data_IF_120896883512
#
_entry.id   IF_120896883512
#
_cell.length_a   1.000
_cell.length_b   1.000
_cell.length_c   1.000
_cell.angle_alpha   90.00
_cell.angle_beta   90.00
_cell.angle_gamma   90.00
#
_symmetry.space_group_name_H-M   'P 1'
#
loop_
_entity.id
_entity.type
_entity.pdbx_description
1 polymer ?
#
# COMPACT_ATOMS: atom_id res chain seq x y z
N UNK A 1 5.69 -20.04 -9.83
CA UNK A 1 5.01 -19.94 -8.60
C UNK A 1 3.07 -19.85 -9.65
N UNK A 2 2.65 -20.36 -8.93
CA UNK A 2 1.47 -20.50 -9.35
C UNK A 2 0.19 -19.33 -8.83
N UNK A 3 0.28 -19.62 -8.20
CA UNK A 3 -0.11 -18.61 -6.88
C UNK A 3 0.31 -17.53 -5.57
N UNK A 4 -0.26 -16.68 -5.35
CA UNK A 4 0.13 -15.60 -4.62
C UNK A 4 0.11 -15.92 -3.00
N UNK A 5 0.46 -17.41 -2.66
CA UNK A 5 0.73 -17.58 -1.28
C UNK A 5 1.41 -16.91 -0.63
N UNK A 6 0.35 -16.51 0.34
CA UNK A 6 1.20 -15.84 1.72
C UNK A 6 2.04 -16.51 2.45
N UNK A 7 1.49 -18.00 3.00
CA UNK A 7 2.19 -19.09 3.74
C UNK A 7 2.87 -19.91 3.16
N UNK A 8 4.04 -20.59 2.58
CA UNK A 8 4.54 -21.37 1.85
C UNK A 8 4.63 -22.51 2.52
N UNK A 9 5.14 -22.27 3.33
CA UNK A 9 5.41 -23.43 4.23
C UNK A 9 4.17 -23.77 5.31
N UNK A 10 3.44 -23.34 5.36
CA UNK A 10 1.94 -23.99 5.74
C UNK A 10 1.29 -24.83 5.35
N UNK A 11 0.82 -25.64 5.85
CA UNK A 11 -0.41 -26.35 5.21
C UNK A 11 -1.26 -25.74 4.01
N UNK A 12 -1.55 -25.08 5.14
CA UNK A 12 -2.86 -23.80 4.41
C UNK A 12 -2.50 -23.64 2.39
N UNK A 13 -1.28 -22.81 2.54
CA UNK A 13 -0.66 -22.62 1.17
C UNK A 13 -1.79 -21.85 0.35
N UNK A 14 -3.29 -20.84 0.96
CA UNK A 14 -3.70 -20.89 0.06
C UNK A 14 -3.04 -18.89 -0.35
N UNK A 15 -3.91 -18.63 -1.86
CA UNK A 15 -3.46 -17.16 -2.10
C UNK A 15 -4.84 -16.33 -1.84
N UNK A 16 -4.02 -15.74 -0.81
CA UNK A 16 -4.93 -14.76 -0.05
C UNK A 16 -4.91 -13.33 -0.65
N UNK A 17 -6.00 -13.00 -0.87
CA UNK A 17 -6.86 -11.85 -1.47
C UNK A 17 -6.22 -10.33 -1.06
N UNK A 18 -6.24 -10.55 0.21
CA UNK A 18 -5.91 -9.31 1.51
C UNK A 18 -4.17 -9.48 1.44
N UNK A 19 -3.48 -10.02 1.39
CA UNK A 19 -2.17 -9.94 1.37
C UNK A 19 -1.72 -9.74 -0.10
N UNK A 20 -2.02 -10.41 -1.30
CA UNK A 20 -1.44 -9.64 -2.34
C UNK A 20 -2.12 -8.59 -2.66
N UNK A 21 -3.01 -7.73 -2.71
CA UNK A 21 -3.49 -6.54 -2.52
C UNK A 21 -2.37 -5.21 -1.73
N UNK A 22 -2.23 -5.81 -0.60
CA UNK A 22 -0.98 -4.82 0.10
C UNK A 22 0.23 -4.98 -0.38
N UNK A 23 0.55 -5.97 -1.34
CA UNK A 23 1.81 -6.66 -1.82
C UNK A 23 2.29 -6.21 -3.08
N UNK A 24 1.17 -6.55 -3.29
CA UNK A 24 1.17 -5.97 -5.30
C UNK A 24 2.41 -5.54 -6.02
N UNK A 25 2.09 -4.26 -5.23
CA UNK A 25 3.13 -3.08 -5.63
C UNK A 25 4.84 -3.15 -5.15
N UNK A 26 4.36 -3.68 -4.27
CA UNK A 26 5.97 -3.95 -3.66
C UNK A 26 6.79 -5.61 -4.28
N UNK A 27 5.90 -6.18 -5.17
CA UNK A 27 6.20 -7.59 -5.73
C UNK A 27 6.95 -6.77 -7.07
N UNK A 28 6.47 -5.89 -7.73
CA UNK A 28 6.73 -5.46 -8.93
C UNK A 28 8.50 -4.73 -8.80
N UNK A 29 8.72 -4.34 -7.62
CA UNK A 29 9.59 -3.87 -7.66
C UNK A 29 10.68 -5.20 -7.29
N UNK A 30 10.42 -6.49 -6.76
CA UNK A 30 11.37 -7.68 -6.74
C UNK A 30 11.18 -8.46 -7.77
N UNK A 31 10.93 -8.49 -8.93
CA UNK A 31 10.07 -9.26 -9.49
C UNK A 31 9.38 -8.73 -10.81
N UNK A 32 9.66 -9.18 -12.06
CA UNK A 32 8.52 -8.99 -12.97
C UNK A 32 7.50 -9.84 -12.82
N UNK A 33 6.45 -9.90 -12.20
CA UNK A 33 5.09 -10.15 -11.91
C UNK A 33 3.67 -10.51 -12.90
N UNK A 34 4.32 -9.75 -14.30
CA UNK A 34 3.57 -9.34 -14.57
C UNK A 34 2.42 -10.36 -15.61
N UNK A 35 2.88 -11.53 -15.79
CA UNK A 35 2.89 -13.00 -16.53
C UNK A 35 1.90 -13.39 -15.14
N UNK A 36 2.43 -13.37 -14.07
CA UNK A 36 2.01 -14.36 -12.86
C UNK A 36 0.98 -13.58 -12.19
N UNK A 37 0.61 -12.72 -11.99
CA UNK A 37 -0.52 -11.83 -11.58
C UNK A 37 -1.49 -11.99 -12.75
N UNK A 38 -1.27 -11.28 -13.78
CA UNK A 38 -2.66 -11.99 -14.72
C UNK A 38 -2.83 -12.66 -15.26
N UNK A 39 -2.14 -14.46 -14.59
CA UNK A 39 -2.73 -15.26 -14.98
C UNK A 39 -3.47 -15.72 -13.58
N UNK A 40 -3.15 -15.04 -12.31
CA UNK A 40 -3.77 -15.63 -11.29
C UNK A 40 -4.70 -14.45 -10.99
N UNK A 41 -5.42 -13.53 -11.49
CA UNK A 41 -6.53 -12.32 -11.90
C UNK A 41 -7.45 -13.75 -12.87
N UNK A 42 -7.38 -14.97 -13.62
CA UNK A 42 -7.90 -15.53 -14.25
C UNK A 42 -8.46 -16.52 -13.01
N UNK A 43 -7.38 -17.10 -12.38
CA UNK A 43 -8.54 -18.08 -11.31
C UNK A 43 -9.03 -17.07 -10.03
N UNK A 44 -8.88 -15.85 -9.62
CA UNK A 44 -9.78 -15.01 -9.12
C UNK A 44 -11.39 -14.67 -9.74
N UNK A 45 -10.81 -14.10 -10.99
CA UNK A 45 -12.42 -13.81 -12.05
C UNK A 45 -13.13 -15.42 -11.68
N UNK A 46 -12.50 -16.21 -12.23
CA UNK A 46 -13.18 -18.21 -12.05
C UNK A 46 -13.70 -18.08 -11.02
N UNK A 47 -13.16 -17.54 -9.74
CA UNK A 47 -13.61 -17.94 -8.12
C UNK A 47 -14.59 -17.28 -7.59
N UNK A 48 -15.09 -15.79 -8.47
CA UNK A 48 -16.35 -15.24 -8.36
C UNK A 48 -17.44 -14.84 -8.20
N UNK A 49 -18.23 -15.03 -7.06
CA UNK A 49 -19.54 -14.83 -6.87
C UNK A 49 -20.58 -14.49 -7.53
N UNK A 50 -21.63 -15.60 -7.75
CA UNK A 50 -22.96 -15.07 -8.94
C UNK A 50 -23.78 -13.90 -8.50
N UNK A 51 -22.98 -13.34 -6.87
CA UNK A 51 -23.61 -11.93 -6.79
C UNK A 51 -22.51 -10.89 -6.71
N UNK A 52 -21.39 -11.35 -7.23
CA UNK A 52 -20.47 -10.56 -7.79
C UNK A 52 -19.44 -9.92 -6.47
N UNK A 53 -19.52 -10.56 -5.42
CA UNK A 53 -18.32 -10.60 -4.86
C UNK A 53 -17.39 -11.71 -4.94
N UNK A 54 -16.12 -10.88 -4.65
CA UNK A 54 -14.74 -12.02 -4.73
C UNK A 54 -14.39 -12.92 -3.83
N UNK A 55 -13.80 -13.86 -3.80
CA UNK A 55 -13.70 -14.68 -2.63
C UNK A 55 -12.45 -14.11 -1.60
N UNK A 56 -12.40 -14.18 -0.55
CA UNK A 56 -11.26 -13.81 0.44
C UNK A 56 -9.36 -14.25 0.23
N UNK A 57 -9.34 -15.76 -0.91
CA UNK A 57 -8.77 -16.34 -1.39
C UNK A 57 -8.71 -17.00 -2.73
N UNK A 58 -7.91 -17.34 -3.70
CA UNK A 58 -7.95 -17.79 -5.17
C UNK A 58 -6.31 -18.40 -5.07
N UNK A 59 -6.80 -19.79 -5.96
CA UNK A 59 -8.12 -20.24 -6.23
C UNK A 59 -9.13 -20.19 -5.15
N UNK A 60 -10.38 -21.05 -5.10
CA UNK A 60 -11.19 -21.09 -4.04
C UNK A 60 -11.40 -22.73 -3.88
N UNK A 61 -10.48 -23.69 -3.80
CA UNK A 61 -10.50 -24.81 -3.13
C UNK A 61 -11.79 -25.07 -2.41
N UNK A 62 -11.84 -24.36 -0.88
CA UNK A 62 -12.92 -24.75 0.20
C UNK A 62 -13.85 -23.58 0.48
N UNK A 63 -15.17 -24.44 0.99
CA UNK A 63 -15.73 -23.34 1.66
C UNK A 63 -15.27 -22.40 2.98
N UNK A 64 -14.79 -21.36 3.23
CA UNK A 64 -14.60 -20.76 4.11
C UNK A 64 -15.45 -20.23 4.51
N UNK A 65 -16.38 -19.81 5.77
CA UNK A 65 -17.61 -19.19 5.83
C UNK A 65 -17.53 -17.44 5.58
N UNK A 66 -16.40 -16.94 5.54
CA UNK A 66 -16.35 -14.78 5.64
C UNK A 66 -15.71 -15.38 3.71
N UNK A 67 -17.12 -14.95 3.00
CA UNK A 67 -17.14 -15.25 1.99
C UNK A 67 -16.77 -13.83 1.15
N UNK A 68 -17.12 -13.02 1.92
CA UNK A 68 -16.96 -11.27 2.00
C UNK A 68 -16.06 -10.66 3.17
N UNK A 69 -15.07 -10.34 2.64
CA UNK A 69 -14.23 -9.79 3.56
C UNK A 69 -13.94 -8.19 2.91
N UNK A 70 -13.98 -7.12 3.59
CA UNK A 70 -13.63 -5.84 3.13
C UNK A 70 -12.59 -5.96 3.12
N UNK A 71 -11.66 -5.22 2.45
CA UNK A 71 -9.88 -4.82 2.35
C UNK A 71 -9.12 -6.12 1.88
N UNK A 72 -10.00 -7.65 1.93
CA UNK A 72 -9.37 -8.64 0.84
C UNK A 72 -9.87 -8.91 -0.29
N UNK A 73 -11.27 -8.84 -0.36
CA UNK A 73 -12.06 -9.11 -2.26
C UNK A 73 -11.71 -7.53 -3.05
N UNK A 74 -11.42 -6.81 -2.48
CA UNK A 74 -10.94 -5.26 -3.37
C UNK A 74 -9.47 -5.60 -4.08
N UNK A 75 -9.03 -6.84 -3.96
CA UNK A 75 -7.71 -7.05 -4.52
C UNK A 75 -8.34 -7.62 -6.48
N UNK A 76 -9.63 -7.83 -6.97
CA UNK A 76 -10.22 -7.83 -7.91
C UNK A 76 -10.10 -6.46 -8.67
N UNK A 77 -9.66 -4.93 -7.69
CA UNK A 77 -9.56 -4.06 -8.04
C UNK A 77 -8.48 -3.28 -8.17
N UNK A 78 -7.93 -3.81 -6.95
CA UNK A 78 -6.71 -3.36 -7.04
C UNK A 78 -5.44 -4.01 -7.68
N UNK A 79 -4.91 -4.77 -7.73
CA UNK A 79 -4.18 -5.73 -8.41
C UNK A 79 -4.16 -5.60 -10.01
N UNK A 80 -5.35 -5.56 -11.05
CA UNK A 80 -5.31 -5.34 -12.49
C UNK A 80 -5.02 -3.70 -12.07
N UNK A 81 -5.18 -2.60 -11.51
CA UNK A 81 -5.12 -1.19 -11.82
C UNK A 81 -3.12 -0.96 -11.38
N UNK A 82 -2.44 -2.36 -10.35
CA UNK A 82 -1.37 -1.82 -9.96
C UNK A 82 -0.74 -2.35 -11.42
N UNK A 83 -0.94 -3.68 -12.18
CA UNK A 83 -0.56 -4.09 -13.51
C UNK A 83 -0.26 -3.02 -14.41
N UNK A 84 -1.58 -2.93 -14.15
CA UNK A 84 -1.72 -1.02 -15.66
C UNK A 84 -0.90 0.06 -15.09
N UNK A 85 -0.81 0.28 -13.90
CA UNK A 85 0.39 1.57 -13.32
C UNK A 85 1.48 1.45 -13.86
N UNK A 86 2.07 0.04 -13.45
CA UNK A 86 3.44 -0.10 -13.09
C UNK A 86 3.87 -0.66 -14.88
N UNK A 87 3.11 -1.45 -15.50
CA UNK A 87 3.59 -2.02 -16.58
C UNK A 87 2.61 -1.44 -18.17
N UNK A 88 1.78 -0.47 -17.63
CA UNK A 88 1.12 0.22 -18.82
C UNK A 88 0.50 -0.23 -20.04
N UNK A 89 0.11 -1.84 -19.45
CA UNK A 89 -0.69 -2.56 -20.41
C UNK A 89 -2.28 -2.70 -19.33
N UNK A 90 -2.81 -2.17 -20.61
CA UNK A 90 -4.28 -2.40 -20.40
C UNK A 90 -4.82 -3.52 -20.58
N UNK A 91 -3.95 -4.55 -20.70
CA UNK A 91 -5.10 -6.35 -21.56
C UNK A 91 -5.36 -7.10 -19.77
N UNK A 92 -4.81 -6.55 -18.83
CA UNK A 92 -4.92 -7.45 -17.26
C UNK A 92 -6.53 -6.38 -17.07
N UNK A 93 -6.56 -5.13 -17.09
CA UNK A 93 -7.72 -4.02 -16.91
C UNK A 93 -8.76 -4.82 -17.83
N UNK A 94 -8.67 -4.68 -19.16
CA UNK A 94 -10.22 -5.42 -20.23
C UNK A 94 -10.37 -6.64 -19.41
N UNK A 95 -9.63 -7.54 -19.36
CA UNK A 95 -10.13 -9.07 -18.90
C UNK A 95 -10.72 -8.90 -17.66
N UNK A 96 -10.19 -8.60 -16.43
CA UNK A 96 -11.25 -7.92 -15.61
C UNK A 96 -12.04 -7.68 -15.18
N UNK A 97 -12.33 -6.68 -16.61
CA UNK A 97 -13.25 -5.24 -16.43
C UNK A 97 -14.80 -6.08 -16.05
N UNK A 98 -15.08 -6.89 -16.67
CA UNK A 98 -16.25 -7.27 -16.13
C UNK A 98 -16.77 -7.98 -14.82
N UNK A 99 -15.84 -8.42 -13.76
CA UNK A 99 -16.34 -9.24 -12.92
C UNK A 99 -15.68 -7.71 -11.87
N UNK A 100 -15.07 -6.87 -12.40
CA UNK A 100 -14.88 -5.25 -11.53
C UNK A 100 -16.16 -4.97 -11.74
N UNK A 101 -16.59 -5.23 -12.64
CA UNK A 101 -18.06 -3.91 -12.93
C UNK A 101 -19.26 -4.91 -11.71
N UNK A 102 -18.82 -5.84 -11.96
CA UNK A 102 -20.13 -6.88 -10.45
C UNK A 102 -19.78 -6.68 -9.38
N UNK A 103 -18.50 -6.86 -9.07
CA UNK A 103 -17.40 -6.37 -8.28
C UNK A 103 -18.28 -5.18 -7.37
N UNK A 104 -18.38 -3.92 -8.17
CA UNK A 104 -18.87 -2.45 -7.82
C UNK A 104 -20.03 -2.32 -7.83
N UNK A 105 -21.07 -3.47 -8.26
CA UNK A 105 -22.57 -3.36 -8.46
C UNK A 105 -23.27 -3.80 -7.03
N UNK A 106 -22.24 -5.20 -6.68
CA UNK A 106 -22.68 -5.84 -5.38
C UNK A 106 -22.50 -5.13 -4.33
N UNK A 107 -20.87 -3.76 -4.14
CA UNK A 107 -20.51 -3.16 -3.36
C UNK A 107 -21.91 -1.75 -3.34
N UNK A 108 -21.84 -1.40 -4.25
CA UNK A 108 -23.08 -0.38 -4.35
C UNK A 108 -24.58 -0.17 -3.96
N UNK A 109 -24.81 -2.04 -3.95
CA UNK A 109 -26.39 -2.56 -3.81
C UNK A 109 -26.08 -2.65 -2.16
N UNK A 110 -24.88 -3.19 -1.19
CA UNK A 110 -25.32 -3.33 -0.17
C UNK A 110 -24.73 -1.89 0.27
N UNK A 111 -24.11 -0.91 -0.12
CA UNK A 111 -24.07 0.39 0.29
C UNK A 111 -25.58 1.02 1.00
N UNK A 112 -25.01 1.38 2.63
CA UNK A 112 -26.32 2.54 2.93
C UNK A 112 -25.63 4.03 3.24
N UNK A 113 -26.25 4.70 2.05
CA UNK A 113 -26.21 5.93 2.31
C UNK A 113 -24.72 6.29 1.19
N UNK A 114 -24.75 6.01 0.43
CA UNK A 114 -23.11 5.68 -0.10
C UNK A 114 -22.05 5.37 1.20
N UNK A 115 -22.26 4.51 2.30
CA UNK A 115 -21.11 3.92 2.76
C UNK A 115 -21.42 2.48 2.90
N UNK A 116 -20.52 1.62 3.62
CA UNK A 116 -20.59 0.24 3.51
C UNK A 116 -21.01 -0.41 5.22
N UNK A 117 -22.28 -1.01 5.14
CA UNK A 117 -22.29 -0.97 6.65
C UNK A 117 -21.24 -2.21 7.52
N UNK A 118 -20.93 -2.28 8.61
CA UNK A 118 -20.37 -2.82 8.98
C UNK A 118 -20.78 -4.52 8.86
N UNK A 119 -19.74 -5.44 8.41
CA UNK A 119 -19.71 -6.76 7.80
C UNK A 119 -18.60 -7.27 8.64
N UNK A 120 -18.30 -8.17 8.72
CA UNK A 120 -17.84 -9.48 9.43
C UNK A 120 -16.61 -9.27 8.53
N UNK A 121 -15.31 -9.10 8.96
CA UNK A 121 -13.94 -9.21 8.06
C UNK A 121 -12.94 -9.41 8.93
N UNK A 122 -11.63 -9.31 8.26
CA UNK A 122 -10.55 -9.82 8.96
C UNK A 122 -9.64 -8.33 9.68
N UNK A 123 -10.27 -6.81 9.49
CA UNK A 123 -9.75 -6.14 9.97
C UNK A 123 -8.61 -5.32 9.78
N UNK A 124 -7.90 -4.47 10.61
CA UNK A 124 -6.39 -4.55 10.23
C UNK A 124 -5.43 -5.65 10.94
N UNK A 125 -5.34 -7.20 10.18
CA UNK A 125 -4.78 -8.41 10.62
C UNK A 125 -3.32 -7.73 11.20
N UNK A 126 -3.15 -8.86 12.69
CA UNK A 126 -2.14 -8.85 13.25
C UNK A 126 -1.88 -7.26 13.67
N UNK A 127 -3.18 -6.59 13.76
CA UNK A 127 -2.84 -5.04 14.42
C UNK A 127 -2.05 -5.18 16.15
N UNK A 128 -1.37 -4.81 16.29
CA UNK A 128 -0.81 -4.76 17.76
C UNK A 128 -1.43 -3.38 18.55
N UNK A 129 -2.57 -2.88 18.27
CA UNK A 129 -3.08 -2.10 19.08
C UNK A 129 -4.41 -1.83 18.67
N UNK A 130 -5.29 -0.97 18.82
CA UNK A 130 -6.27 -0.13 18.31
C UNK A 130 -6.78 -0.58 16.99
N UNK A 131 -7.52 -0.76 16.26
CA UNK A 131 -7.94 -0.94 14.76
C UNK A 131 -8.82 -0.10 14.43
N UNK A 132 -9.04 0.34 13.53
CA UNK A 132 -10.31 0.86 12.69
C UNK A 132 -11.65 0.15 12.66
N UNK A 133 -12.82 0.44 12.62
CA UNK A 133 -14.21 -0.54 12.84
C UNK A 133 -13.98 -1.05 11.63
N UNK A 134 -14.90 -2.26 11.20
CA UNK A 134 -15.14 -2.77 10.35
C UNK A 134 -15.96 -2.08 9.05
N UNK A 135 -16.71 -1.20 9.63
CA UNK A 135 -17.52 -0.17 8.37
C UNK A 135 -16.57 0.91 8.09
N UNK A 136 -15.41 1.46 8.76
CA UNK A 136 -15.01 2.26 8.38
C UNK A 136 -13.88 1.78 7.54
N UNK A 137 -12.97 0.59 7.24
CA UNK A 137 -12.24 -0.06 6.81
C UNK A 137 -13.22 -0.40 5.29
N UNK A 138 -14.45 -0.99 5.60
CA UNK A 138 -15.37 -1.50 3.99
C UNK A 138 -15.37 0.41 3.16
N UNK A 139 -15.80 0.94 4.31
CA UNK A 139 -16.09 2.40 3.38
C UNK A 139 -14.92 2.53 3.24
N UNK A 140 -13.49 2.73 3.29
CA UNK A 140 -12.79 3.33 3.01
C UNK A 140 -11.78 2.76 1.28
N UNK A 141 -12.04 1.06 1.68
CA UNK A 141 -11.95 0.56 0.26
C UNK A 141 -12.94 0.85 -0.61
N UNK A 142 -13.84 0.90 -0.11
CA UNK A 142 -15.33 0.84 -1.22
C UNK A 142 -14.50 2.40 -1.93
N UNK A 143 -14.62 3.68 -1.52
CA UNK A 143 -14.07 4.90 -2.18
C UNK A 143 -12.95 4.17 -2.64
N UNK A 144 -11.94 3.73 -2.50
CA UNK A 144 -10.74 3.70 -3.23
C UNK A 144 -11.01 2.64 -4.60
N UNK A 145 -12.03 1.79 -4.42
CA UNK A 145 -11.61 0.57 -5.59
C UNK A 145 -13.04 1.43 -6.91
N UNK A 146 -13.88 2.86 -6.17
CA UNK A 146 -14.72 3.85 -7.08
C UNK A 146 -13.39 4.65 -7.82
N UNK A 147 -12.71 5.65 -7.14
CA UNK A 147 -11.76 5.79 -7.73
C UNK A 147 -10.88 5.20 -8.42
N UNK A 148 -10.51 4.24 -8.56
CA UNK A 148 -9.39 2.97 -9.34
C UNK A 148 -10.41 2.57 -10.43
N UNK A 149 -11.61 2.45 -10.82
CA UNK A 149 -12.57 1.75 -11.80
C UNK A 149 -12.60 2.93 -12.15
N UNK A 150 -12.98 4.37 -11.66
CA UNK A 150 -13.11 5.45 -13.43
C UNK A 150 -11.65 5.79 -13.62
N UNK A 151 -10.37 5.47 -13.01
CA UNK A 151 -9.13 5.41 -14.04
C UNK A 151 -8.86 4.50 -15.20
N UNK A 152 -9.45 3.01 -14.14
CA UNK A 152 -9.65 2.23 -15.55
C UNK A 152 -10.46 1.95 -16.69
N UNK A 153 -11.47 2.63 -16.13
CA UNK A 153 -12.70 2.74 -16.99
C UNK A 153 -11.73 3.53 -18.35
N UNK A 154 -11.72 4.47 -17.86
CA UNK A 154 -11.11 5.29 -19.21
C UNK A 154 -9.81 5.10 -20.16
N UNK A 155 -8.98 4.37 -19.22
CA UNK A 155 -8.12 3.72 -19.81
C UNK A 155 -8.36 2.47 -20.70
N UNK A 156 -9.70 1.91 -20.53
CA UNK A 156 -9.69 1.06 -21.39
C UNK A 156 -10.79 1.51 -22.57
N UNK A 157 -11.53 2.77 -22.17
CA UNK A 157 -11.97 3.53 -23.19
C UNK A 157 -13.80 3.45 -22.99
N UNK A 158 -14.34 2.77 -21.71
CA UNK A 158 -15.43 2.92 -20.99
C UNK A 158 -15.92 4.07 -20.35
N UNK A 159 -16.12 5.41 -21.45
CA UNK A 159 -16.32 6.64 -21.13
C UNK A 159 -17.29 6.78 -20.03
N UNK A 160 -18.50 6.15 -20.45
CA UNK A 160 -19.39 6.56 -19.47
C UNK A 160 -19.26 5.73 -18.12
N UNK A 161 -18.74 4.81 -18.02
CA UNK A 161 -18.32 4.38 -16.67
C UNK A 161 -17.32 4.61 -16.00
N UNK A 162 -16.48 5.31 -16.85
CA UNK A 162 -15.68 6.13 -15.50
C UNK A 162 -15.81 7.66 -14.93
N UNK A 163 -16.66 8.19 -16.04
CA UNK A 163 -17.96 9.25 -15.60
C UNK A 163 -18.53 8.44 -14.30
N UNK A 164 -19.15 7.40 -14.05
CA UNK A 164 -20.29 7.07 -13.56
C UNK A 164 -19.08 6.61 -11.93
N UNK A 165 -17.93 6.34 -11.96
CA UNK A 165 -17.47 5.48 -11.15
C UNK A 165 -17.10 6.69 -10.66
N UNK A 166 -16.56 8.06 -10.83
CA UNK A 166 -15.64 9.23 -10.58
C UNK A 166 -16.65 10.16 -9.32
N UNK A 167 -18.12 9.68 -10.26
CA UNK A 167 -19.22 10.12 -9.77
C UNK A 167 -19.53 9.63 -8.33
N UNK A 168 -19.44 8.24 -8.52
CA UNK A 168 -20.20 7.38 -7.05
C UNK A 168 -18.16 7.29 -5.83
N UNK A 169 -17.38 7.51 -6.77
CA UNK A 169 -16.04 7.83 -5.97
C UNK A 169 -16.29 9.21 -5.10
N UNK A 170 -16.55 10.29 -5.77
CA UNK A 170 -17.00 11.46 -5.08
C UNK A 170 -18.33 11.51 -4.04
N UNK A 171 -19.26 10.94 -4.30
CA UNK A 171 -20.33 10.84 -3.16
C UNK A 171 -20.35 9.82 -2.02
N UNK A 172 -19.10 9.01 -2.15
CA UNK A 172 -18.31 8.14 -1.13
C UNK A 172 -17.61 8.81 0.11
N UNK A 173 -16.64 9.69 -0.82
CA UNK A 173 -15.63 10.41 -0.12
C UNK A 173 -16.40 11.63 0.72
N UNK A 174 -17.45 12.07 0.14
CA UNK A 174 -18.62 13.51 0.84
C UNK A 174 -19.54 12.28 2.15
N UNK A 175 -19.77 11.49 1.92
CA UNK A 175 -20.21 10.42 3.06
C UNK A 175 -19.30 10.19 3.90
N UNK A 176 -18.34 9.77 3.32
CA UNK A 176 -17.41 9.23 4.32
C UNK A 176 -16.71 10.24 5.35
N UNK A 177 -16.60 11.27 4.93
CA UNK A 177 -15.78 13.05 5.60
C UNK A 177 -17.08 12.94 6.71
N UNK A 178 -18.25 13.70 5.91
CA UNK A 178 -19.35 13.56 6.90
C UNK A 178 -19.56 12.36 8.10
N UNK A 179 -18.98 11.46 8.00
CA UNK A 179 -19.78 10.12 9.18
C UNK A 179 -18.46 10.23 10.01
N UNK A 180 -17.10 10.51 9.67
CA UNK A 180 -15.91 10.09 10.01
C UNK A 180 -14.74 10.97 10.35
N UNK A 181 -14.88 12.18 9.63
CA UNK A 181 -13.83 13.08 9.83
C UNK A 181 -14.69 14.37 10.53
N UNK A 182 -14.18 14.66 11.93
CA UNK A 182 -14.41 15.83 12.20
C UNK A 182 -13.95 17.18 11.77
N UNK A 183 -14.65 18.82 12.44
CA UNK A 183 -13.87 19.43 12.03
C UNK A 183 -12.53 20.07 12.11
N UNK A 184 -11.78 19.37 13.11
CA UNK A 184 -10.66 19.43 13.61
C UNK A 184 -9.74 18.87 13.03
N UNK A 185 -10.46 17.80 11.90
CA UNK A 185 -9.09 16.67 10.89
C UNK A 185 -9.36 15.52 11.56
N UNK A 186 -9.34 15.22 13.23
CA UNK A 186 -9.42 13.88 14.08
C UNK A 186 -10.43 13.11 13.30
N UNK A 187 -10.39 12.01 13.77
CA UNK A 187 -11.37 10.89 13.43
C UNK A 187 -12.13 10.01 14.90
N UNK A 188 -13.26 10.23 14.95
CA UNK A 188 -13.63 10.16 16.76
C UNK A 188 -14.35 8.53 16.09
N UNK A 189 -14.19 7.94 17.43
CA UNK A 189 -14.63 6.24 17.34
C UNK A 189 -13.37 5.42 16.59
N UNK A 190 -12.80 5.67 15.59
CA UNK A 190 -11.70 5.74 14.89
C UNK A 190 -10.32 6.12 14.77
N UNK A 191 -9.94 6.73 16.12
CA UNK A 191 -8.70 7.32 16.65
C UNK A 191 -7.70 6.75 16.74
N UNK A 192 -7.19 6.01 15.44
CA UNK A 192 -6.00 4.62 15.70
C UNK A 192 -5.13 4.85 14.39
N UNK A 193 -3.94 4.63 14.53
CA UNK A 193 -2.53 4.68 12.87
C UNK A 193 -3.29 4.23 11.52
N UNK A 194 -4.25 3.08 12.01
CA UNK A 194 -4.57 2.36 10.63
C UNK A 194 -5.91 3.52 9.62
N UNK A 195 -7.17 3.75 10.62
CA UNK A 195 -7.78 5.05 10.23
C UNK A 195 -7.64 5.70 9.26
N UNK A 196 -6.55 6.86 9.99
CA UNK A 196 -5.60 7.73 9.90
C UNK A 196 -4.92 7.58 8.37
N UNK A 197 -3.70 6.36 8.29
CA UNK A 197 -3.23 6.02 7.02
C UNK A 197 -3.98 5.55 6.27
N UNK A 198 -5.27 4.87 5.98
CA UNK A 198 -6.37 4.85 4.92
C UNK A 198 -6.86 5.91 4.48
N UNK A 199 -7.40 6.79 5.44
CA UNK A 199 -8.13 7.81 4.87
C UNK A 199 -6.93 9.03 4.02
N UNK A 200 -6.10 9.24 4.62
CA UNK A 200 -4.91 9.73 4.23
C UNK A 200 -4.51 9.38 2.93
N UNK A 201 -4.39 7.84 2.87
CA UNK A 201 -3.77 7.68 1.08
C UNK A 201 -4.53 7.02 0.19
N UNK A 202 -5.90 6.82 0.95
CA UNK A 202 -7.23 6.80 -0.53
C UNK A 202 -7.86 8.22 -0.87
N UNK A 203 -7.03 9.24 0.03
CA UNK A 203 -7.79 10.79 -0.27
C UNK A 203 -9.49 11.12 0.31
N UNK A 204 -9.18 10.24 1.09
CA UNK A 204 -10.84 10.54 1.94
C UNK A 204 -10.92 11.92 2.94
N UNK A 205 -9.88 12.20 3.09
CA UNK A 205 -9.90 13.34 3.54
C UNK A 205 -10.39 15.18 3.19
N UNK A 206 -11.19 15.69 3.25
CA UNK A 206 -11.05 17.06 2.81
C UNK A 206 -9.56 17.98 2.96
N UNK A 207 -9.29 18.55 1.81
CA UNK A 207 -8.54 18.79 1.68
C UNK A 207 -7.53 19.65 2.66
N UNK A 208 -8.56 21.04 3.04
CA UNK A 208 -8.14 21.88 4.55
C UNK A 208 -7.53 20.96 5.56
N UNK A 209 -8.00 19.67 5.52
CA UNK A 209 -8.41 18.99 7.03
C UNK A 209 -7.13 17.76 7.08
N UNK A 210 -6.42 17.35 5.96
CA UNK A 210 -5.33 16.14 5.76
C UNK A 210 -4.25 16.15 6.37
N UNK A 211 -3.84 17.62 6.21
CA UNK A 211 -2.41 17.91 7.12
C UNK A 211 -2.99 17.60 8.39
N UNK A 212 -3.97 18.34 9.37
CA UNK A 212 -4.47 17.80 10.63
C UNK A 212 -4.23 16.23 10.89
N UNK A 213 -4.91 15.40 9.88
CA UNK A 213 -4.79 13.96 9.93
C UNK A 213 -3.40 13.29 10.07
N UNK A 214 -2.43 14.00 9.11
CA UNK A 214 -1.01 13.50 8.97
C UNK A 214 -0.64 14.07 10.48
N UNK A 215 -0.66 15.29 10.78
CA UNK A 215 0.08 15.68 12.35
C UNK A 215 -0.71 14.84 13.32
N UNK A 216 -2.19 14.62 13.34
CA UNK A 216 -2.47 13.54 14.17
C UNK A 216 -1.67 11.76 14.17
N UNK A 217 -1.35 11.44 13.26
CA UNK A 217 -0.83 10.32 12.85
C UNK A 217 0.12 10.36 13.15
N UNK A 218 1.23 11.09 12.97
CA UNK A 218 2.39 11.48 13.52
C UNK A 218 2.52 11.37 15.10
N UNK A 219 1.90 12.56 15.55
CA UNK A 219 1.96 12.45 16.82
C UNK A 219 1.46 11.09 17.63
N UNK A 220 0.49 10.10 17.26
CA UNK A 220 -0.07 9.10 17.65
C UNK A 220 1.33 8.11 17.93
N UNK A 221 2.04 7.92 16.51
CA UNK A 221 3.23 7.20 16.89
C UNK A 221 4.34 7.60 17.55
N UNK A 222 4.29 9.31 17.79
CA UNK A 222 5.52 9.66 19.09
C UNK A 222 4.94 9.07 20.16
N UNK A 223 3.61 9.32 20.79
CA UNK A 223 3.07 9.50 21.60
C UNK A 223 3.32 7.54 21.91
N UNK A 224 3.22 6.68 20.94
CA UNK A 224 3.31 5.16 21.20
C UNK A 224 5.02 4.23 21.44
N UNK A 225 6.05 5.88 20.86
CA UNK A 225 7.26 5.74 21.36
C UNK A 225 7.69 5.46 20.08
N UNK A 226 7.14 5.85 19.52
CA UNK A 226 7.89 5.69 17.71
C UNK A 226 7.52 4.32 16.94
N UNK A 227 6.34 3.41 17.50
CA UNK A 227 6.22 2.20 16.85
C UNK A 227 4.81 2.12 16.03
N UNK A 228 4.80 1.45 15.53
CA UNK A 228 3.38 0.72 15.06
C UNK A 228 2.09 0.09 16.11
N UNK A 229 1.28 0.48 15.78
CA UNK A 229 -0.02 0.00 16.36
C UNK A 229 -0.85 -1.01 15.26
N UNK A 230 -0.31 -1.12 14.04
CA UNK A 230 -1.34 -1.23 13.11
C UNK A 230 -0.62 -3.13 12.58
N UNK A 231 -1.85 -3.65 12.01
CA UNK A 231 -1.77 -4.88 10.72
C UNK A 231 -1.22 -4.28 9.83
N UNK A 232 -1.51 -5.54 9.07
CA UNK A 232 -1.28 -5.63 7.57
C UNK A 232 -1.80 -3.81 6.78
N UNK A 233 -2.67 -3.75 7.20
CA UNK A 233 -3.11 -2.91 6.18
C UNK A 233 -2.77 -1.36 6.37
N UNK A 234 -2.99 -0.97 7.76
CA UNK A 234 -2.39 0.03 8.10
C UNK A 234 -0.89 0.38 8.02
N UNK A 235 0.14 -0.84 7.99
CA UNK A 235 1.80 -1.03 8.13
C UNK A 235 1.82 -0.44 6.82
N UNK A 236 0.77 -1.16 5.58
CA UNK A 236 1.13 -0.53 4.30
C UNK A 236 1.01 0.79 3.89
N UNK A 237 0.48 1.35 4.53
CA UNK A 237 -0.41 2.72 4.61
C UNK A 237 0.50 3.98 5.03
N UNK A 238 0.83 3.01 6.72
CA UNK A 238 1.44 4.62 7.56
C UNK A 238 2.28 5.44 7.02
N UNK A 239 3.46 4.48 6.49
CA UNK A 239 4.98 5.35 6.60
C UNK A 239 4.64 6.24 4.70
N UNK A 240 3.32 5.87 4.17
CA UNK A 240 3.54 6.53 2.69
C UNK A 240 2.70 8.17 2.99
N UNK A 241 1.45 7.76 4.33
CA UNK A 241 1.02 8.73 4.78
C UNK A 241 1.79 9.84 5.40
N UNK A 242 2.51 9.07 6.27
CA UNK A 242 3.65 10.44 6.98
C UNK A 242 4.26 10.98 5.74
N UNK A 243 5.25 10.03 4.63
CA UNK A 243 5.85 10.82 4.11
C UNK A 243 5.07 11.78 2.89
N UNK A 244 3.87 11.55 2.59
CA UNK A 244 3.21 12.61 1.26
C UNK A 244 2.96 13.83 2.30
N UNK A 245 2.65 14.07 3.61
CA UNK A 245 2.36 14.99 4.23
C UNK A 245 3.82 15.58 5.06
N UNK A 246 4.78 15.18 4.69
CA UNK A 246 5.92 15.86 5.33
C UNK A 246 6.42 15.00 6.12
N UNK A 247 6.43 14.41 6.82
CA UNK A 247 6.69 13.63 8.47
C UNK A 247 7.60 12.33 7.83
N UNK A 248 8.42 12.70 7.07
CA UNK A 248 9.86 11.87 6.61
C UNK A 248 10.35 11.14 8.05
N UNK A 249 10.96 12.52 8.50
CA UNK A 249 11.46 11.66 9.76
C UNK A 249 10.89 10.79 10.76
N UNK A 250 9.39 10.85 10.97
CA UNK A 250 8.47 9.74 11.49
C UNK A 250 8.26 8.14 11.12
N UNK A 251 8.57 8.70 9.82
CA UNK A 251 8.68 7.43 8.97
C UNK A 251 9.57 6.31 8.81
N UNK A 252 10.96 7.50 8.76
CA UNK A 252 12.08 6.94 9.46
C UNK A 252 12.64 6.42 10.41
N UNK A 253 11.58 6.69 11.07
CA UNK A 253 12.36 6.42 12.80
C UNK A 253 11.53 5.13 12.74
N UNK A 254 10.08 4.87 12.35
CA UNK A 254 9.64 3.75 12.22
C UNK A 254 10.50 2.14 11.54
N UNK A 255 10.94 2.40 10.53
CA UNK A 255 12.02 2.16 9.32
C UNK A 255 13.34 1.26 10.42
N UNK A 256 13.55 2.27 11.37
CA UNK A 256 14.78 2.32 11.74
C UNK A 256 14.66 1.43 13.49
N UNK A 257 13.76 1.87 13.84
CA UNK A 257 13.60 1.14 15.41
C UNK A 257 13.67 -0.63 15.37
N UNK A 258 14.27 -1.02 16.80
CA UNK A 258 14.61 -1.77 16.69
C UNK A 258 13.48 -2.53 18.16
N UNK A 259 12.49 -2.15 18.73
CA UNK A 259 11.63 -2.49 19.70
C UNK A 259 10.61 -2.90 18.66
N UNK A 260 10.08 -3.82 19.87
CA UNK A 260 8.60 -4.22 19.41
C UNK A 260 7.48 -3.16 19.29
N UNK A 261 6.53 -3.45 18.23
CA UNK A 261 6.79 -4.12 16.97
C UNK A 261 7.42 -3.17 15.56
N UNK A 262 7.98 -4.19 15.05
CA UNK A 262 9.30 -2.85 14.04
C UNK A 262 9.84 -4.04 13.37
N UNK A 263 10.50 -3.98 12.17
CA UNK A 263 10.98 -5.01 11.23
C UNK A 263 12.95 -5.15 12.20
N UNK A 264 13.31 -3.86 12.18
CA UNK A 264 14.48 -4.54 13.47
C UNK A 264 14.51 -5.16 14.71
N UNK A 265 13.22 -5.20 15.10
CA UNK A 265 13.01 -6.31 16.26
C UNK A 265 12.55 -7.32 15.53
N UNK A 266 11.87 -7.80 14.48
CA UNK A 266 12.51 -9.11 14.11
C UNK A 266 13.73 -9.81 13.69
N UNK A 267 14.25 -8.64 12.97
CA UNK A 267 15.70 -9.27 12.58
C UNK A 267 17.06 -9.12 13.97
N UNK A 268 16.95 -8.89 14.88
CA UNK A 268 17.41 -8.85 15.97
C UNK A 268 17.29 -10.31 16.66
N UNK A 269 15.85 -10.73 16.67
CA UNK A 269 15.77 -12.14 17.06
C UNK A 269 16.20 -12.71 15.90
N UNK A 270 16.69 -12.49 14.84
CA UNK A 270 17.25 -13.71 14.36
C UNK A 270 16.55 -13.78 12.75
N UNK A 271 15.40 -12.84 12.37
CA UNK A 271 14.52 -13.29 11.05
C UNK A 271 15.56 -12.58 9.77
N UNK A 272 15.35 -13.73 9.12
CA UNK A 272 16.36 -13.97 7.76
C UNK A 272 15.25 -13.38 6.65
N UNK A 273 14.11 -13.57 6.85
CA UNK A 273 12.80 -13.30 6.15
C UNK A 273 12.09 -12.42 6.64
N UNK A 274 10.69 -12.10 5.58
CA UNK A 274 9.76 -11.17 6.32
C UNK A 274 8.82 -12.24 7.11
N UNK A 275 8.26 -12.37 8.64
CA UNK A 275 7.68 -12.95 9.45
C UNK A 275 6.16 -12.39 9.32
N UNK A 276 5.01 -13.22 9.18
CA UNK A 276 4.03 -13.06 9.46
C UNK A 276 3.58 -11.91 10.45
N UNK A 277 4.25 -12.38 12.06
CA UNK A 277 4.00 -11.17 13.41
C UNK A 277 5.78 -10.74 13.06
N UNK A 278 5.13 -9.57 14.03
CA UNK A 278 6.67 -9.11 14.38
C UNK A 278 7.39 -10.07 15.50
N UNK A 279 6.55 -10.65 16.16
CA UNK A 279 7.11 -11.73 17.28
C UNK A 279 7.44 -12.90 17.00
N UNK A 280 7.25 -13.39 15.85
CA UNK A 280 6.88 -14.88 15.26
C UNK A 280 7.65 -15.81 15.96
N UNK A 281 9.07 -15.28 16.15
CA UNK A 281 10.12 -15.92 17.36
C UNK A 281 10.98 -14.75 17.64
N UNK A 282 10.99 -15.12 19.47
CA UNK A 282 11.89 -14.26 20.18
C UNK A 282 12.61 -15.30 20.70
N UNK A 283 13.80 -14.62 21.15
CA UNK A 283 15.12 -15.34 22.79
C UNK A 283 14.64 -15.34 24.04
N UNK A 284 13.39 -15.07 24.11
CA UNK A 284 12.80 -15.02 25.27
C UNK A 284 11.52 -15.63 25.32
N UNK A 285 10.48 -15.80 24.18
CA UNK A 285 8.92 -16.49 24.52
C UNK A 285 9.73 -18.29 23.48
N UNK A 286 10.51 -17.83 22.83
CA UNK A 286 10.60 -19.32 21.64
C UNK A 286 9.35 -18.73 20.31
N UNK A 287 9.22 -19.86 20.48
CA UNK A 287 7.98 -19.57 19.02
C UNK A 287 6.96 -19.52 19.39
N UNK A 288 5.95 -18.67 18.53
CA UNK A 288 4.86 -18.53 19.04
C UNK A 288 5.05 -16.97 19.64
N UNK A 289 6.03 -16.17 19.92
CA UNK A 289 6.25 -15.11 20.27
C UNK A 289 5.55 -14.95 21.95
N UNK A 290 5.34 -13.58 22.49
CA UNK A 290 4.82 -12.58 23.27
C UNK A 290 3.24 -13.45 24.05
N UNK A 291 2.31 -14.13 23.30
CA UNK A 291 1.34 -14.36 23.63
C UNK A 291 1.03 -15.86 24.07
N UNK A 292 2.36 -16.74 23.34
CA UNK A 292 2.15 -17.56 24.18
C UNK A 292 1.17 -18.79 22.92
N UNK A 293 1.50 -20.25 23.23
CA UNK A 293 1.04 -21.15 22.39
C UNK A 293 -0.05 -21.33 21.92
N UNK A 294 -0.90 -20.70 21.57
CA UNK A 294 -1.93 -19.83 20.37
C UNK A 294 -1.35 -19.89 18.99
N UNK A 295 -0.64 -18.66 18.90
CA UNK A 295 -0.01 -17.82 17.84
C UNK A 295 1.09 -19.25 17.18
N UNK A 296 1.84 -20.53 18.08
CA UNK A 296 2.52 -21.36 17.15
C UNK A 296 1.99 -21.53 15.69
N UNK A 297 0.53 -22.27 16.04
CA UNK A 297 -0.39 -22.59 14.58
C UNK A 297 -0.34 -21.82 13.37
N UNK A 298 -0.57 -20.36 13.45
CA UNK A 298 -0.85 -19.13 12.71
C UNK A 298 -0.32 -18.58 12.52
N UNK A 299 1.20 -19.09 11.90
CA UNK A 299 2.65 -18.16 11.83
C UNK A 299 3.23 -18.28 10.79
N UNK A 300 3.96 -17.63 10.48
CA UNK A 300 4.86 -18.06 9.22
C UNK A 300 5.48 -17.45 9.05
N UNK A 301 7.17 -18.09 8.98
CA UNK A 301 8.41 -17.12 8.74
C UNK A 301 8.91 -16.73 7.50
N UNK A 302 7.96 -17.18 6.30
CA UNK A 302 8.07 -16.20 5.02
C UNK A 302 6.41 -15.90 5.20
N UNK A 303 6.38 -15.04 4.44
CA UNK A 303 5.18 -14.19 4.54
C UNK A 303 5.28 -12.61 4.42
N UNK A 304 4.96 -12.32 2.95
CA UNK A 304 4.92 -11.45 2.05
C UNK A 304 4.45 -9.73 3.14
N UNK A 305 3.24 -9.88 3.78
CA UNK A 305 2.63 -8.39 4.10
C UNK A 305 3.51 -7.34 4.69
N UNK A 306 4.02 -7.49 5.42
CA UNK A 306 4.90 -6.76 6.05
C UNK A 306 6.47 -6.24 5.16
N UNK A 307 6.49 -6.75 4.07
CA UNK A 307 7.22 -6.47 2.94
C UNK A 307 6.29 -5.23 2.31
N UNK A 308 5.38 -5.03 2.23
CA UNK A 308 5.02 -3.90 1.76
C UNK A 308 5.68 -2.79 1.66
N UNK A 309 6.42 -2.56 3.05
CA UNK A 309 7.41 -1.45 3.33
C UNK A 309 8.48 -1.47 1.94
N UNK A 310 8.46 -2.30 1.11
CA UNK A 310 9.71 -1.89 -0.07
C UNK A 310 8.83 -0.77 -1.37
N UNK A 311 7.51 -0.70 -1.26
CA UNK A 311 6.45 -0.08 -1.54
C UNK A 311 6.98 1.32 -1.52
N UNK A 312 7.02 1.33 -0.27
CA UNK A 312 7.65 3.32 0.48
C UNK A 312 9.18 3.32 0.06
N UNK A 313 10.32 2.06 0.51
CA UNK A 313 11.76 2.16 0.18
C UNK A 313 11.35 2.85 -1.33
N UNK A 314 11.00 2.56 -2.54
CA UNK A 314 11.16 2.37 -3.67
C UNK A 314 10.40 4.25 -3.95
N UNK A 315 9.28 4.45 -3.90
CA UNK A 315 8.96 5.47 -3.96
C UNK A 315 9.25 6.94 -3.12
N UNK A 316 8.96 6.78 -1.96
CA UNK A 316 9.80 7.49 -1.06
C UNK A 316 10.90 7.57 -1.14
N UNK A 317 11.79 6.87 0.03
CA UNK A 317 13.43 7.03 0.25
C UNK A 317 14.01 6.88 -0.72
N UNK A 318 14.16 6.32 -1.91
CA UNK A 318 14.83 6.48 -3.06
C UNK A 318 13.97 7.31 -4.15
N UNK A 319 12.92 7.94 -3.95
CA UNK A 319 11.89 8.66 -4.71
C UNK A 319 11.20 8.28 -6.10
N UNK A 320 11.44 6.91 -6.62
CA UNK A 320 11.11 6.25 -8.02
C UNK A 320 10.10 5.99 -7.73
N UNK A 321 8.95 7.08 -8.80
CA UNK A 321 7.62 6.82 -8.81
C UNK A 321 7.30 7.10 -10.25
N UNK A 322 6.14 6.70 -10.59
CA UNK A 322 5.57 6.79 -12.01
C UNK A 322 4.29 7.96 -11.59
N UNK A 323 4.22 9.26 -12.73
CA UNK A 323 3.13 10.44 -13.31
C UNK A 323 2.74 9.54 -14.14
N UNK A 324 1.13 8.37 -14.25
CA UNK A 324 0.94 7.62 -15.06
C UNK A 324 1.39 6.29 -15.30
N UNK A 325 0.72 5.36 -16.05
CA UNK A 325 0.98 3.94 -16.13
C UNK A 325 2.68 3.78 -17.25
N UNK A 326 3.27 2.82 -17.02
CA UNK A 326 4.30 2.59 -17.19
C UNK A 326 5.38 2.88 -17.28
N UNK A 327 5.40 4.08 -16.40
CA UNK A 327 7.10 4.80 -16.35
C UNK A 327 7.27 5.95 -17.39
N UNK A 328 6.02 5.87 -18.19
CA UNK A 328 6.91 7.20 -19.50
C UNK A 328 6.92 8.28 -18.79
N UNK A 329 6.54 8.86 -17.59
CA UNK A 329 6.94 10.14 -16.98
C UNK A 329 6.99 9.36 -15.70
N UNK A 330 8.86 9.51 -15.47
CA UNK A 330 8.94 9.09 -14.07
C UNK A 330 9.00 10.07 -13.28
N UNK A 331 8.52 9.97 -12.01
CA UNK A 331 8.88 10.93 -10.53
C UNK A 331 10.29 10.67 -9.78
N UNK A 332 11.40 11.56 -9.66
CA UNK A 332 12.09 11.67 -9.14
C UNK A 332 11.91 12.45 -8.03
N UNK A 333 11.56 11.83 -6.88
CA UNK A 333 11.18 12.30 -5.36
C UNK A 333 11.76 11.58 -4.27
N UNK A 334 13.62 11.34 -3.72
CA UNK A 334 13.80 11.15 -3.16
C UNK A 334 14.18 12.03 -1.73
N UNK A 335 13.80 11.31 -0.57
CA UNK A 335 13.69 12.00 0.84
C UNK A 335 14.87 11.19 1.58
N UNK A 336 16.30 11.53 1.44
CA UNK A 336 16.92 11.59 1.98
C UNK A 336 17.32 11.77 3.80
N UNK A 337 18.07 10.44 4.48
CA UNK A 337 18.11 11.03 6.07
C UNK A 337 19.16 10.80 5.98
N UNK A 338 19.44 11.16 6.96
CA UNK A 338 21.19 11.51 7.61
C UNK A 338 21.35 10.19 8.67
N UNK A 339 20.42 9.48 9.30
CA UNK A 339 20.74 8.05 9.92
C UNK A 339 21.08 7.03 9.11
N UNK A 340 20.30 7.08 8.08
CA UNK A 340 20.66 6.06 6.89
C UNK A 340 22.15 6.30 6.35
N UNK A 341 22.39 7.35 5.93
CA UNK A 341 23.70 8.23 5.23
C UNK A 341 23.62 7.85 3.74
N UNK A 342 23.37 7.01 3.09
CA UNK A 342 23.26 6.76 1.61
C UNK A 342 22.19 5.77 1.48
N UNK A 343 21.80 6.28 -0.08
CA UNK A 343 20.34 4.74 -0.31
C UNK A 343 20.64 4.66 -1.74
N UNK A 344 20.97 3.65 -2.15
CA UNK A 344 20.96 3.37 -3.90
C UNK A 344 20.37 2.36 -4.16
N UNK A 345 19.75 2.65 -5.04
CA UNK A 345 18.51 1.72 -5.67
C UNK A 345 18.24 1.67 -7.85
N UNK A 346 18.07 0.59 -8.27
CA UNK A 346 17.19 0.84 -9.10
C UNK A 346 16.18 0.35 -9.71
N UNK A 347 15.07 0.35 -11.00
CA UNK A 347 14.14 -0.09 -11.25
C UNK A 347 13.92 -0.32 -12.54
N UNK A 348 13.65 -1.99 -13.05
CA UNK A 348 13.64 -1.94 -14.68
C UNK A 348 12.29 -1.96 -14.59
N UNK A 349 11.77 -0.41 -15.16
CA UNK A 349 10.43 -0.30 -15.89
C UNK A 349 10.30 -0.73 -17.36
N UNK A 350 9.31 -0.95 -17.76
CA UNK A 350 8.98 -1.37 -19.49
C UNK A 350 9.75 -0.63 -19.96
N UNK A 351 10.16 0.57 -19.73
CA UNK A 351 10.90 1.82 -20.38
C UNK A 351 12.43 1.73 -20.20
N UNK A 352 12.68 0.94 -19.04
CA UNK A 352 14.37 1.01 -19.02
C UNK A 352 14.33 0.97 -17.63
N UNK A 353 15.82 0.65 -17.24
CA UNK A 353 16.47 0.67 -16.09
C UNK A 353 16.26 2.24 -15.30
N UNK A 354 15.85 2.67 -14.32
CA UNK A 354 15.87 3.76 -13.78
C UNK A 354 16.38 3.39 -12.59
N UNK A 355 17.20 4.51 -12.31
CA UNK A 355 18.69 4.92 -11.19
C UNK A 355 18.06 5.67 -10.27
N UNK A 356 18.22 5.53 -8.80
CA UNK A 356 18.18 6.59 -7.79
C UNK A 356 18.89 6.61 -6.60
N UNK A 357 20.56 7.37 -6.79
CA UNK A 357 21.00 7.10 -5.14
C UNK A 357 20.73 8.93 -4.81
N UNK A 358 21.25 8.69 -3.56
CA UNK A 358 21.26 10.10 -2.88
C UNK A 358 22.12 9.22 -1.67
N UNK A 359 23.15 10.29 -1.01
CA UNK A 359 24.61 10.05 0.08
C UNK A 359 24.37 11.52 0.36
N UNK A 360 23.77 11.21 2.00
CA UNK A 360 24.06 12.36 2.99
C UNK A 360 25.43 12.80 3.90
N UNK A 361 26.04 13.55 3.13
CA UNK A 361 27.45 14.07 3.84
C UNK A 361 27.62 15.47 4.89
N UNK A 362 28.45 15.66 5.37
CA UNK A 362 28.78 16.64 6.53
C UNK A 362 27.65 18.17 5.83
N UNK A 363 27.86 18.43 5.16
CA UNK A 363 27.92 19.71 4.41
C UNK A 363 26.55 19.76 2.88
N UNK A 364 26.33 18.79 2.56
CA UNK A 364 26.26 18.52 1.14
C UNK A 364 25.65 17.02 1.02
N UNK A 365 24.50 17.23 0.76
CA UNK A 365 23.65 16.06 -0.19
C UNK A 365 24.43 15.74 -1.65
N UNK A 366 24.70 14.53 -1.99
CA UNK A 366 24.68 14.02 -3.44
C UNK A 366 23.82 13.44 -3.91
N UNK A 367 23.19 13.56 -5.36
CA UNK A 367 22.13 12.74 -6.12
C UNK A 367 22.59 12.07 -7.00
N UNK A 368 22.77 10.92 -7.96
CA UNK A 368 22.99 10.26 -8.57
C UNK A 368 21.46 9.80 -9.24
N UNK A 369 21.04 9.99 -10.91
CA UNK A 369 19.89 9.89 -11.27
C UNK A 369 20.70 8.79 -12.96
N UNK A 370 19.38 7.78 -13.32
CA UNK A 370 19.91 7.30 -14.41
C UNK A 370 18.48 7.36 -15.07
N UNK A 371 18.03 8.17 -15.72
CA UNK A 371 16.45 8.44 -17.22
C UNK A 371 16.68 7.45 -18.25
N UNK A 372 15.78 6.62 -18.46
CA UNK A 372 16.03 5.46 -19.44
C UNK A 372 15.33 6.57 -20.88
N UNK A 373 15.88 5.70 -22.39
CA UNK A 373 15.80 6.60 -23.18
C UNK A 373 14.16 6.15 -23.15
N UNK A 374 13.80 7.34 -24.38
CA UNK A 374 12.37 7.61 -24.74
C UNK A 374 11.15 8.24 -23.58
N UNK A 375 12.31 8.46 -22.35
CA UNK A 375 11.20 8.87 -21.35
C UNK A 375 11.65 10.34 -20.41
N UNK A 376 10.65 10.47 -19.84
CA UNK A 376 11.31 11.59 -19.58
C UNK A 376 10.69 11.90 -17.73
N UNK A 377 11.99 12.46 -16.83
CA UNK A 377 11.78 12.98 -15.57
C UNK A 377 11.24 13.94 -14.66
N UNK A 378 10.58 14.17 -14.23
CA UNK A 378 10.54 15.30 -12.95
C UNK A 378 11.39 15.13 -12.29
N UNK A 379 12.04 15.81 -11.44
CA UNK A 379 12.88 15.63 -10.32
C UNK A 379 12.76 16.54 -9.53
N UNK A 380 12.05 16.32 -8.22
CA UNK A 380 11.77 17.04 -6.77
C UNK A 380 12.59 17.09 -5.67
N UNK A 381 13.45 17.87 -5.38
CA UNK A 381 14.57 17.77 -4.44
C UNK A 381 14.15 18.46 -3.15
N UNK A 382 14.07 17.90 -1.89
CA UNK A 382 14.14 18.89 -0.60
C UNK A 382 14.63 20.25 -0.95
N UNK A 383 13.18 21.10 -0.98
CA UNK A 383 14.06 23.06 -1.40
C UNK A 383 14.68 23.10 -2.29
N UNK A 384 14.35 22.56 -3.44
CA UNK A 384 14.94 23.12 -4.97
C UNK A 384 13.52 22.88 -5.45
N UNK A 385 13.60 23.96 -6.75
CA UNK A 385 12.56 24.05 -7.25
C UNK A 385 12.22 22.59 -8.47
N UNK A 386 11.37 22.35 -8.94
CA UNK A 386 11.16 20.98 -9.79
C UNK A 386 11.63 21.16 -11.43
N UNK A 387 12.30 20.18 -11.66
CA UNK A 387 12.96 20.23 -13.08
C UNK A 387 13.01 18.73 -13.70
N UNK A 388 12.43 19.08 -15.27
CA UNK A 388 12.57 17.88 -16.25
C UNK A 388 14.15 17.42 -16.31
N UNK A 389 13.96 16.54 -16.30
CA UNK A 389 15.11 15.56 -16.91
C UNK A 389 14.73 15.08 -17.89
N UNK A 390 15.50 14.96 -18.99
CA UNK A 390 15.80 14.29 -20.28
C UNK A 390 16.42 12.77 -20.02
N UNK A 391 16.56 11.82 -21.14
CA UNK A 391 17.08 10.72 -21.30
C UNK A 391 19.19 10.64 -20.41
N UNK A 392 19.47 9.98 -20.07
CA UNK A 392 20.74 10.09 -19.33
C UNK A 392 20.85 10.17 -18.10
N UNK A 393 21.88 10.19 -17.75
CA UNK A 393 22.80 10.28 -16.83
C UNK A 393 22.75 11.80 -15.89
N UNK A 394 22.66 11.76 -14.71
CA UNK A 394 22.60 13.20 -14.06
C UNK A 394 23.14 13.06 -12.79
N UNK A 395 23.75 14.20 -11.98
CA UNK A 395 24.61 14.24 -11.16
C UNK A 395 24.08 15.96 -10.40
N UNK A 396 23.89 15.75 -9.28
CA UNK A 396 23.50 17.00 -8.31
C UNK A 396 24.16 16.99 -6.95
N UNK A 397 24.68 18.30 -6.34
CA UNK A 397 25.13 18.15 -5.06
C UNK A 397 24.38 19.65 -4.54
N UNK A 398 23.76 19.48 -3.18
CA UNK A 398 23.62 20.38 -2.72
C UNK A 398 23.62 20.45 -0.94
N UNK A 399 23.91 22.02 -0.56
CA UNK A 399 23.90 22.28 0.54
C UNK A 399 23.22 21.65 1.82
N UNK A 400 23.60 21.05 2.81
CA UNK A 400 22.60 20.37 3.24
C UNK A 400 21.36 21.35 3.95
N UNK A 401 20.76 21.74 4.09
CA UNK A 401 19.39 22.54 5.38
C UNK A 401 20.23 22.82 6.55
N UNK A 402 20.31 24.04 6.90
CA UNK A 402 20.44 23.94 8.83
C UNK A 402 19.03 23.68 8.80
N UNK A 403 19.50 22.32 10.16
CA UNK A 403 18.21 21.73 10.93
C UNK A 403 17.74 23.52 11.78
#
# INVERSE_FOLDING_TARGET
>A
FEIPTDCPQRDERLGWTGDIQIYARSATYNADVASFLSKWLVDLDDAQRSYGAYPSYAPYPYAIPMEYAPAWMDAGVIVPWTLWQVYGDTRAVRRAYPGMKRFMDFLEQGAQGDLQPAVPTFGDWLAVGRTASDDFIASAYYAYDAALMAEMAGAVGERQDSLRYAALAARIREAFARRYIASDGLIPGNDCQTAYALALCFGLYPEPLAQAGADRLAAMIEANGGRFSTGFLGTKHVMMALSQYGHDDVAYGLLLQTEYPGWGYSILNGATSIWERWDSYTREYGFGGRDGGNNARMNSFSHYAFGSVAEWMFRYALGIDTEGPGYRHILLRPRPDARIGWMKGSYRSVSGEIVSEWEVGRRTTRYRFVVPPNTRATLSLPGQEPRTLDPGEHEFEFKNRKR
#
